data_IF_628926289165
#
_entry.id   IF_628926289165
#
_cell.length_a   1.000
_cell.length_b   1.000
_cell.length_c   1.000
_cell.angle_alpha   90.00
_cell.angle_beta   90.00
_cell.angle_gamma   90.00
#
_symmetry.space_group_name_H-M   'P 1'
#
loop_
_entity.id
_entity.type
_entity.pdbx_description
1 polymer ?
#
# COMPACT_ATOMS: atom_id res chain seq x y z
N UNK A 1 -32.41 -19.91 -1.57
CA UNK A 1 -31.34 -20.34 -2.14
C UNK A 1 -30.23 -19.21 -1.39
N UNK A 2 -29.38 -20.01 -1.24
CA UNK A 2 -28.00 -19.69 -0.30
C UNK A 2 -27.21 -18.63 -1.49
N UNK A 3 -26.54 -17.98 -0.84
CA UNK A 3 -25.41 -17.31 -1.68
C UNK A 3 -24.50 -18.20 -2.42
N UNK A 4 -24.09 -19.16 -1.82
CA UNK A 4 -23.34 -19.82 -2.34
C UNK A 4 -23.84 -20.71 -3.32
N UNK A 5 -25.04 -20.81 -3.21
CA UNK A 5 -26.02 -21.81 -4.07
C UNK A 5 -25.71 -21.19 -5.75
N UNK A 6 -26.52 -19.54 -5.68
CA UNK A 6 -26.61 -19.04 -6.51
C UNK A 6 -25.18 -18.51 -7.48
N UNK A 7 -24.35 -18.42 -6.38
CA UNK A 7 -23.02 -18.09 -7.07
C UNK A 7 -22.39 -19.34 -8.25
N UNK A 8 -22.44 -20.52 -7.17
CA UNK A 8 -22.08 -22.17 -8.50
C UNK A 8 -23.19 -21.66 -9.59
N UNK A 9 -24.31 -21.77 -9.68
CA UNK A 9 -25.13 -21.60 -10.93
C UNK A 9 -24.88 -20.75 -11.99
N UNK A 10 -24.45 -19.65 -11.41
CA UNK A 10 -23.63 -18.50 -12.37
C UNK A 10 -23.07 -18.56 -13.13
N UNK A 11 -21.42 -19.32 -12.12
CA UNK A 11 -20.04 -19.59 -12.79
C UNK A 11 -20.50 -21.10 -13.91
N UNK A 12 -21.67 -21.91 -13.42
CA UNK A 12 -21.64 -23.06 -14.71
C UNK A 12 -22.40 -22.72 -15.79
N UNK A 13 -22.94 -21.77 -15.85
CA UNK A 13 -23.82 -20.96 -17.06
C UNK A 13 -22.94 -19.84 -17.66
N UNK A 14 -21.51 -19.26 -16.95
CA UNK A 14 -20.41 -18.34 -17.57
C UNK A 14 -19.70 -18.99 -18.43
N UNK A 15 -19.03 -17.48 -19.41
CA UNK A 15 -18.25 -18.21 -19.88
C UNK A 15 -16.63 -17.95 -19.48
N UNK A 16 -15.52 -19.12 -20.15
CA UNK A 16 -14.15 -18.71 -19.54
C UNK A 16 -13.44 -17.55 -19.24
N UNK A 17 -14.19 -16.62 -20.04
CA UNK A 17 -13.21 -15.33 -19.88
C UNK A 17 -13.60 -14.57 -18.30
N UNK A 18 -15.24 -14.72 -18.05
CA UNK A 18 -15.92 -14.17 -16.81
C UNK A 18 -15.30 -15.07 -15.60
N UNK A 19 -14.89 -16.36 -15.77
CA UNK A 19 -14.25 -17.53 -15.26
C UNK A 19 -13.21 -17.45 -14.77
N UNK A 20 -12.25 -16.84 -15.82
CA UNK A 20 -11.21 -15.99 -15.44
C UNK A 20 -10.80 -15.00 -14.37
N UNK A 21 -11.35 -13.69 -15.31
CA UNK A 21 -11.36 -12.46 -13.90
C UNK A 21 -12.14 -12.91 -13.03
N UNK A 22 -13.57 -13.54 -12.66
CA UNK A 22 -13.75 -14.01 -11.73
C UNK A 22 -12.56 -14.75 -10.41
N UNK A 23 -12.02 -15.70 -10.89
CA UNK A 23 -10.82 -16.29 -10.20
C UNK A 23 -9.90 -15.20 -9.80
N UNK A 24 -9.56 -14.94 -11.00
CA UNK A 24 -8.35 -13.54 -10.25
C UNK A 24 -9.14 -12.43 -9.46
N UNK A 25 -10.67 -11.96 -9.26
CA UNK A 25 -11.11 -11.65 -8.37
C UNK A 25 -10.94 -12.13 -6.79
N UNK A 26 -11.26 -13.65 -6.52
CA UNK A 26 -11.23 -13.90 -5.95
C UNK A 26 -9.76 -14.27 -5.17
N UNK A 27 -8.97 -14.38 -5.69
CA UNK A 27 -7.14 -14.61 -5.64
C UNK A 27 -6.69 -13.62 -5.00
N UNK A 28 -7.51 -11.73 -5.41
CA UNK A 28 -7.02 -10.76 -5.43
C UNK A 28 -7.78 -10.76 -3.94
N UNK A 29 -8.62 -10.99 -3.34
CA UNK A 29 -9.35 -10.35 -2.42
C UNK A 29 -9.21 -11.33 -1.34
N UNK A 30 -8.83 -12.72 -1.29
CA UNK A 30 -8.05 -13.48 -0.53
C UNK A 30 -6.78 -13.16 0.00
N UNK A 31 -5.87 -12.82 -1.03
CA UNK A 31 -4.59 -12.04 -1.05
C UNK A 31 -4.49 -10.64 -0.04
N UNK A 32 -5.65 -10.08 -0.40
CA UNK A 32 -5.73 -8.55 0.86
C UNK A 32 -5.99 -8.63 1.50
N UNK A 33 -6.56 -10.05 2.14
CA UNK A 33 -7.39 -10.47 3.38
C UNK A 33 -6.40 -11.17 4.41
N UNK A 34 -5.60 -11.90 3.72
CA UNK A 34 -4.32 -12.62 4.32
C UNK A 34 -3.11 -11.87 4.44
N UNK A 35 -3.21 -10.42 4.26
CA UNK A 35 -2.21 -9.58 4.76
C UNK A 35 -3.12 -9.35 6.15
N UNK A 36 -1.60 -9.57 6.75
CA UNK A 36 -2.69 -9.55 8.14
C UNK A 36 -2.98 -8.11 8.78
N UNK A 37 -3.56 -7.37 9.25
CA UNK A 37 -4.34 -6.10 9.81
C UNK A 37 -3.01 -5.65 10.58
N UNK A 38 -1.96 -5.98 10.79
CA UNK A 38 -1.09 -5.43 11.14
C UNK A 38 -0.10 -4.26 10.20
N UNK A 39 -0.70 -4.13 9.46
CA UNK A 39 -0.35 -2.81 8.41
C UNK A 39 -0.36 -1.85 9.54
N UNK A 40 1.16 -1.02 10.61
CA UNK A 40 0.76 -0.19 10.83
C UNK A 40 1.00 1.11 9.75
N UNK A 41 -0.13 2.11 10.35
CA UNK A 41 -0.52 3.35 9.48
C UNK A 41 0.95 4.06 9.00
N UNK A 42 1.17 4.37 7.64
CA UNK A 42 2.59 5.23 7.44
C UNK A 42 3.10 5.88 8.61
N UNK A 43 2.34 6.57 9.63
CA UNK A 43 3.59 7.58 10.66
C UNK A 43 3.61 6.61 11.56
N UNK A 44 3.33 5.49 11.82
CA UNK A 44 3.87 4.50 13.00
C UNK A 44 5.16 3.63 12.22
N UNK A 45 5.45 3.69 11.19
CA UNK A 45 6.02 3.25 10.21
C UNK A 45 7.57 4.56 10.41
N UNK A 46 7.37 5.58 10.18
CA UNK A 46 7.74 6.66 9.82
C UNK A 46 8.50 7.01 11.78
N UNK A 47 8.04 6.41 12.18
CA UNK A 47 8.66 7.06 13.86
C UNK A 47 9.17 5.76 14.03
N UNK A 48 9.26 4.83 13.95
CA UNK A 48 10.02 3.43 14.01
C UNK A 48 11.52 3.75 13.03
N UNK A 49 10.90 4.40 11.86
CA UNK A 49 12.39 4.59 11.35
C UNK A 49 13.37 5.77 11.70
N UNK A 50 12.78 6.54 12.58
CA UNK A 50 13.31 7.66 12.85
C UNK A 50 13.45 7.50 13.95
N UNK A 51 13.54 6.71 15.07
CA UNK A 51 13.40 6.60 16.78
C UNK A 51 14.66 6.35 16.81
N UNK A 52 15.98 5.46 16.26
CA UNK A 52 17.23 5.63 16.35
C UNK A 52 18.31 7.18 16.25
N UNK A 53 17.28 8.19 15.37
CA UNK A 53 18.26 9.21 14.77
C UNK A 53 18.17 10.11 16.30
N UNK A 54 19.41 10.78 16.78
CA UNK A 54 19.85 11.67 17.34
C UNK A 54 18.98 12.63 17.19
N UNK A 55 18.55 13.61 18.45
CA UNK A 55 17.55 14.95 18.24
C UNK A 55 18.21 16.16 17.39
N UNK A 56 19.57 16.25 17.40
CA UNK A 56 19.98 17.20 17.15
C UNK A 56 20.40 16.73 15.55
N UNK A 57 20.45 15.55 15.10
CA UNK A 57 20.40 15.11 13.50
C UNK A 57 19.28 15.53 12.83
N UNK A 58 18.16 15.12 13.90
CA UNK A 58 16.48 15.46 13.55
C UNK A 58 16.17 17.27 13.38
N UNK A 59 17.18 17.82 14.03
CA UNK A 59 17.03 19.45 13.96
C UNK A 59 17.83 19.91 12.41
N UNK A 60 18.90 19.08 11.72
CA UNK A 60 19.18 19.74 10.96
C UNK A 60 18.39 18.81 8.92
N UNK A 61 16.93 18.41 10.29
CA UNK A 61 16.34 18.19 8.19
C UNK A 61 15.74 19.28 7.83
N UNK A 62 14.95 19.41 6.26
CA UNK A 62 14.93 20.17 5.85
C UNK A 62 13.60 20.51 6.07
N UNK A 63 13.02 22.04 6.70
CA UNK A 63 11.65 21.68 7.29
C UNK A 63 10.86 21.80 6.01
N UNK A 64 11.18 22.00 4.73
CA UNK A 64 10.12 22.12 3.53
C UNK A 64 9.95 20.69 3.24
N UNK A 65 10.01 19.30 4.18
CA UNK A 65 9.98 18.02 3.94
C UNK A 65 10.79 17.54 2.81
N UNK A 66 12.42 18.29 2.41
CA UNK A 66 12.78 17.86 1.12
C UNK A 66 11.86 18.45 -0.22
N UNK A 67 11.05 19.03 -0.39
CA UNK A 67 10.50 19.62 -1.60
C UNK A 67 11.54 20.19 -2.36
N UNK A 68 12.59 20.76 -2.27
CA UNK A 68 13.33 20.91 -2.98
C UNK A 68 14.77 19.91 -3.89
N UNK A 69 13.88 19.15 -3.99
CA UNK A 69 15.11 17.83 -4.22
C UNK A 69 16.36 17.91 -5.19
N UNK A 70 16.07 19.36 -6.45
CA UNK A 70 17.82 19.39 -6.77
C UNK A 70 18.84 20.41 -5.74
N UNK A 71 18.31 20.99 -4.86
CA UNK A 71 19.32 21.35 -3.71
C UNK A 71 19.64 20.64 -3.14
N UNK A 72 18.97 19.68 -2.64
CA UNK A 72 19.55 18.62 -1.47
C UNK A 72 20.38 17.24 -2.30
N UNK A 73 19.86 17.22 -3.64
CA UNK A 73 20.74 16.13 -4.54
C UNK A 73 22.00 16.80 -5.47
N UNK A 74 21.89 18.33 -5.40
CA UNK A 74 22.98 18.68 -6.52
C UNK A 74 23.46 20.36 -6.28
N UNK A 75 22.97 20.46 -5.03
CA UNK A 75 23.51 21.65 -4.69
C UNK A 75 23.12 22.76 -5.14
N UNK A 76 21.96 22.78 -5.99
CA UNK A 76 21.42 24.38 -6.58
C UNK A 76 20.66 24.85 -5.72
N UNK A 77 21.01 26.86 -5.83
CA UNK A 77 19.86 27.22 -4.90
C UNK A 77 18.73 26.88 -4.92
N UNK A 78 18.00 27.11 -3.26
CA UNK A 78 16.92 27.07 -3.17
C UNK A 78 15.83 28.25 -3.98
N UNK A 79 14.17 27.88 -4.80
CA UNK A 79 13.76 28.77 -5.20
C UNK A 79 12.71 28.83 -4.04
#
# INVERSE_FOLDING_TARGET
MNIKERILQEIEDSSPILLEEFLDFILFTKQRRQTPTNHKPIWEIAAELTCDIPPEILATLPTDGAEQHDHYLYGTPKH
#
